data_IF_612377665761
#
_entry.id   IF_612377665761
#
_cell.length_a   1.000
_cell.length_b   1.000
_cell.length_c   1.000
_cell.angle_alpha   90.00
_cell.angle_beta   90.00
_cell.angle_gamma   90.00
#
_symmetry.space_group_name_H-M   'P 1'
#
loop_
_entity.id
_entity.type
_entity.pdbx_description
1 polymer ?
#
# COMPACT_ATOMS: atom_id res chain seq x y z
N UNK A 1 -0.71 36.68 59.12
CA UNK A 1 -0.91 35.30 58.61
C UNK A 1 -1.08 35.21 57.77
N UNK A 2 -0.06 34.88 56.99
CA UNK A 2 1.27 33.89 57.58
C UNK A 2 0.85 31.92 57.06
N UNK A 3 1.41 30.93 56.53
CA UNK A 3 2.36 30.79 55.71
C UNK A 3 2.08 30.24 54.82
N UNK A 4 3.40 30.34 54.06
CA UNK A 4 3.86 29.44 53.04
C UNK A 4 5.07 28.34 53.97
N UNK A 5 5.00 26.91 53.29
CA UNK A 5 6.51 26.01 53.16
C UNK A 5 6.40 24.60 52.75
N UNK A 6 7.19 24.71 51.69
CA UNK A 6 7.51 23.32 51.33
C UNK A 6 7.87 22.41 51.96
N UNK A 7 8.67 21.26 52.08
CA UNK A 7 10.31 20.64 52.45
C UNK A 7 10.06 19.35 52.12
N UNK A 8 10.76 18.80 51.65
CA UNK A 8 11.77 17.28 51.59
C UNK A 8 11.43 15.68 51.28
N UNK A 9 11.56 15.58 50.44
CA UNK A 9 12.06 13.88 50.32
C UNK A 9 13.73 14.04 50.93
N UNK A 10 13.71 12.65 51.71
CA UNK A 10 14.68 11.44 50.83
C UNK A 10 14.21 10.41 51.04
N UNK A 11 14.63 9.45 50.03
CA UNK A 11 15.86 8.55 49.59
C UNK A 11 15.82 7.10 49.76
N UNK A 12 16.66 6.57 49.12
CA UNK A 12 17.07 5.00 49.73
C UNK A 12 16.65 4.20 48.95
N UNK A 13 17.21 3.56 47.79
CA UNK A 13 17.00 2.01 47.37
C UNK A 13 17.07 0.96 48.34
N UNK A 14 16.52 -0.24 47.32
CA UNK A 14 16.59 -1.34 47.88
C UNK A 14 16.23 -2.46 47.02
N UNK A 15 17.79 -3.00 46.60
CA UNK A 15 17.60 -4.49 45.62
C UNK A 15 18.10 -5.57 46.60
N UNK A 16 17.60 -6.66 46.03
CA UNK A 16 17.89 -7.98 46.37
C UNK A 16 17.94 -8.60 45.37
N UNK A 17 19.25 -9.34 44.56
CA UNK A 17 18.83 -10.26 44.22
C UNK A 17 19.44 -11.78 44.74
N UNK A 18 18.98 -12.49 44.09
CA UNK A 18 19.25 -14.67 44.84
C UNK A 18 19.30 -14.99 46.12
N UNK A 19 18.98 -16.49 46.00
CA UNK A 19 19.99 -17.22 45.82
C UNK A 19 19.38 -18.98 46.00
N UNK A 20 19.85 -19.64 45.33
CA UNK A 20 19.61 -21.01 45.34
C UNK A 20 19.10 -21.91 46.06
N UNK A 21 19.15 -23.29 45.67
CA UNK A 21 18.98 -24.70 46.57
C UNK A 21 18.65 -25.65 45.61
N UNK A 22 19.03 -27.07 46.01
CA UNK A 22 19.40 -27.76 44.49
C UNK A 22 19.22 -29.50 44.47
N UNK A 23 19.83 -30.41 43.75
CA UNK A 23 20.49 -31.43 43.68
C UNK A 23 18.96 -32.59 43.53
N UNK A 24 19.09 -33.70 42.58
CA UNK A 24 20.07 -34.21 41.50
C UNK A 24 19.28 -35.35 41.25
N UNK A 25 19.98 -35.63 39.65
CA UNK A 25 19.55 -37.18 38.71
C UNK A 25 20.02 -37.15 37.98
N UNK A 26 21.03 -38.08 37.81
CA UNK A 26 21.58 -38.17 36.51
C UNK A 26 20.77 -39.59 36.07
N UNK A 27 21.06 -39.36 33.79
CA UNK A 27 21.60 -40.26 33.46
C UNK A 27 21.44 -39.74 32.12
N UNK A 28 23.16 -40.15 31.20
CA UNK A 28 24.22 -39.91 30.61
C UNK A 28 23.94 -40.25 29.09
N UNK A 29 24.79 -39.61 28.43
CA UNK A 29 24.84 -39.80 27.12
C UNK A 29 24.73 -39.58 25.52
N UNK A 30 25.19 -38.68 24.84
CA UNK A 30 25.03 -38.72 23.69
C UNK A 30 25.52 -37.37 23.10
N UNK A 31 26.78 -37.00 22.50
CA UNK A 31 27.44 -35.93 21.80
C UNK A 31 27.01 -35.98 20.57
N UNK A 32 26.18 -34.50 19.67
CA UNK A 32 26.53 -34.47 18.83
C UNK A 32 26.56 -32.65 18.52
N UNK A 33 27.38 -32.19 18.11
CA UNK A 33 27.61 -30.79 17.49
C UNK A 33 26.61 -30.89 16.26
N UNK A 34 25.70 -29.77 16.86
CA UNK A 34 24.97 -29.07 15.80
C UNK A 34 25.28 -27.32 15.94
N UNK A 35 25.58 -27.22 14.60
CA UNK A 35 26.61 -25.88 14.34
C UNK A 35 24.46 -25.50 13.63
N UNK A 36 24.08 -24.77 14.21
CA UNK A 36 22.91 -23.69 14.31
C UNK A 36 23.32 -22.63 13.62
N UNK A 37 23.94 -22.92 12.08
CA UNK A 37 23.62 -21.59 11.40
C UNK A 37 21.51 -21.47 11.46
N UNK A 38 21.57 -20.58 12.42
CA UNK A 38 20.50 -19.54 12.38
C UNK A 38 20.26 -18.82 11.04
N UNK A 39 19.95 -19.53 9.94
CA UNK A 39 19.43 -18.84 9.29
C UNK A 39 17.95 -18.40 9.43
N UNK A 40 18.36 -17.19 8.75
CA UNK A 40 17.25 -16.43 9.65
C UNK A 40 15.68 -16.68 8.38
N UNK A 41 14.76 -17.29 8.91
CA UNK A 41 14.06 -18.04 8.42
C UNK A 41 12.91 -16.61 8.50
N UNK A 42 12.75 -15.59 9.49
CA UNK A 42 11.75 -14.74 9.54
C UNK A 42 11.76 -13.82 7.99
N UNK A 43 12.25 -13.83 6.94
CA UNK A 43 12.52 -12.79 5.57
C UNK A 43 12.26 -13.50 5.12
N UNK A 44 12.03 -14.85 4.84
CA UNK A 44 11.15 -15.74 3.63
C UNK A 44 9.48 -15.54 3.58
N UNK A 45 8.97 -15.23 5.08
CA UNK A 45 7.56 -15.42 5.00
C UNK A 45 7.19 -13.96 5.34
N UNK A 46 7.71 -12.75 4.81
CA UNK A 46 7.54 -11.14 4.73
C UNK A 46 6.77 -11.35 3.31
N UNK A 47 7.05 -11.44 2.17
CA UNK A 47 6.44 -11.34 1.49
C UNK A 47 6.23 -12.89 -0.01
N UNK A 48 5.11 -13.34 0.76
CA UNK A 48 4.14 -14.41 -0.26
C UNK A 48 4.14 -13.26 -1.19
N UNK A 49 3.84 -13.90 -2.69
CA UNK A 49 2.93 -13.71 -4.01
C UNK A 49 1.28 -13.56 -4.05
N UNK A 50 1.35 -14.29 -3.00
CA UNK A 50 -0.20 -15.21 -2.63
C UNK A 50 -1.22 -14.44 -1.41
N UNK A 51 -2.21 -13.79 -1.14
CA UNK A 51 -2.55 -12.73 -0.11
C UNK A 51 -2.71 -13.80 1.09
N UNK A 52 -2.58 -14.91 0.83
CA UNK A 52 -1.92 -16.46 2.02
C UNK A 52 -0.57 -16.58 2.83
N UNK A 53 0.36 -15.48 2.37
CA UNK A 53 1.53 -15.46 2.92
C UNK A 53 0.70 -15.04 4.33
N UNK A 54 1.06 -16.18 5.51
CA UNK A 54 0.74 -16.24 6.73
C UNK A 54 1.79 -15.32 7.44
N UNK A 55 2.14 -14.36 7.18
CA UNK A 55 2.37 -13.43 7.50
C UNK A 55 3.19 -11.84 7.50
N UNK A 56 3.11 -10.96 8.13
CA UNK A 56 3.27 -9.94 8.66
C UNK A 56 2.72 -8.54 7.31
N UNK A 57 2.03 -9.03 6.20
CA UNK A 57 1.40 -7.75 5.34
C UNK A 57 -0.17 -7.16 5.37
N UNK A 58 -0.14 -6.03 5.64
CA UNK A 58 -1.62 -5.64 5.88
C UNK A 58 -2.38 -6.13 4.80
N UNK A 59 -3.49 -6.39 5.20
CA UNK A 59 -4.86 -6.92 4.39
C UNK A 59 -5.64 -5.83 3.55
N UNK A 60 -5.92 -5.74 2.35
CA UNK A 60 -7.03 -5.00 1.87
C UNK A 60 -8.39 -5.60 1.45
N UNK A 61 -9.24 -5.31 2.18
CA UNK A 61 -10.68 -6.13 1.50
C UNK A 61 -11.55 -5.12 0.59
N UNK A 62 -11.69 -5.23 -0.04
CA UNK A 62 -12.07 -4.19 -1.27
C UNK A 62 -13.20 -4.45 -1.96
N UNK A 63 -14.02 -3.67 -2.35
CA UNK A 63 -15.55 -4.05 -3.77
C UNK A 63 -15.22 -2.67 -4.32
N UNK A 64 -15.13 -3.02 -5.66
CA UNK A 64 -15.34 -1.73 -6.52
C UNK A 64 -16.24 -1.79 -7.65
N UNK A 65 -16.89 -1.32 -8.40
CA UNK A 65 -17.79 -0.47 -8.77
C UNK A 65 -17.82 0.42 -9.79
N UNK A 66 -18.66 1.03 -10.48
CA UNK A 66 -19.08 2.10 -11.19
C UNK A 66 -20.49 2.75 -11.23
N UNK A 67 -20.23 4.32 -11.65
CA UNK A 67 -21.83 4.64 -11.61
C UNK A 67 -21.76 5.52 -13.00
N UNK A 68 -22.95 5.08 -13.54
CA UNK A 68 -22.85 5.87 -14.94
C UNK A 68 -23.70 7.33 -15.16
N UNK A 69 -24.16 6.91 -14.05
CA UNK A 69 -26.11 8.27 -14.27
C UNK A 69 -25.71 9.46 -12.76
N UNK A 70 -25.64 10.52 -13.46
CA UNK A 70 -25.17 11.63 -12.36
C UNK A 70 -26.32 11.90 -11.26
N UNK A 71 -27.19 11.49 -11.34
CA UNK A 71 -28.68 11.30 -10.27
C UNK A 71 -27.74 10.66 -9.54
N UNK A 72 -27.28 8.76 -9.75
CA UNK A 72 -27.26 7.86 -9.00
C UNK A 72 -26.05 8.68 -7.90
N UNK A 73 -24.74 9.08 -8.73
CA UNK A 73 -23.88 9.52 -8.15
C UNK A 73 -24.02 10.93 -7.13
N UNK A 74 -25.29 12.27 -7.19
CA UNK A 74 -25.91 12.56 -6.49
C UNK A 74 -25.98 11.89 -5.59
N UNK A 75 -27.01 10.83 -5.29
CA UNK A 75 -27.59 10.02 -4.67
C UNK A 75 -26.77 9.45 -3.72
N UNK A 76 -25.90 8.78 -4.06
CA UNK A 76 -24.92 8.14 -3.32
C UNK A 76 -23.81 9.33 -2.40
N UNK A 77 -23.53 10.31 -3.00
CA UNK A 77 -22.98 11.36 -2.26
C UNK A 77 -23.26 11.67 -1.37
N UNK A 78 -24.71 12.06 -1.34
CA UNK A 78 -25.90 12.58 -0.38
C UNK A 78 -26.11 11.62 0.72
N UNK A 79 -26.22 9.86 0.66
CA UNK A 79 -26.22 8.70 1.08
C UNK A 79 -24.61 8.95 2.06
N UNK A 80 -23.56 8.72 1.33
CA UNK A 80 -22.53 8.14 2.12
C UNK A 80 -22.28 9.90 3.31
N UNK A 81 -22.81 11.52 2.78
CA UNK A 81 -22.68 11.91 4.27
C UNK A 81 -23.76 11.70 4.66
N UNK A 82 -23.81 11.06 4.77
CA UNK A 82 -25.39 11.04 5.86
C UNK A 82 -25.15 9.39 6.43
N UNK A 83 -23.91 8.42 5.80
CA UNK A 83 -23.55 7.52 6.84
C UNK A 83 -22.29 7.44 7.66
N UNK A 84 -21.22 8.27 7.10
CA UNK A 84 -19.96 8.51 6.81
C UNK A 84 -19.26 9.91 7.94
N UNK A 85 -18.60 10.01 8.77
CA UNK A 85 -18.23 10.75 10.03
C UNK A 85 -17.69 11.97 9.39
N UNK A 86 -16.53 11.70 8.39
CA UNK A 86 -15.69 12.08 7.83
C UNK A 86 -15.46 12.03 6.18
N UNK A 87 -15.46 13.42 5.92
CA UNK A 87 -15.22 13.08 4.41
C UNK A 87 -14.16 14.77 3.93
N UNK A 88 -13.41 14.39 2.68
CA UNK A 88 -12.64 14.85 2.31
C UNK A 88 -12.51 15.14 0.85
N UNK A 89 -12.58 16.04 -0.08
CA UNK A 89 -11.97 15.86 -1.55
C UNK A 89 -10.89 15.96 -1.71
N UNK A 90 -10.28 15.04 -2.87
CA UNK A 90 -8.82 14.99 -3.45
C UNK A 90 -8.65 15.19 -4.38
N UNK A 91 -7.67 15.03 -4.80
CA UNK A 91 -7.01 15.08 -6.52
C UNK A 91 -5.41 14.79 -6.67
N UNK A 92 -5.43 13.39 -6.53
CA UNK A 92 -4.03 12.73 -6.75
C UNK A 92 -3.21 12.17 -7.88
N UNK A 93 -2.41 12.55 -7.86
CA UNK A 93 -1.61 11.95 -9.33
C UNK A 93 -1.15 10.19 -8.97
N UNK A 94 -1.33 9.45 -9.78
CA UNK A 94 -0.98 8.40 -9.40
C UNK A 94 -0.08 8.33 -10.88
N UNK A 95 0.93 7.28 -10.39
CA UNK A 95 2.07 6.94 -11.06
C UNK A 95 2.70 5.34 -10.84
N UNK A 96 1.78 4.68 -12.05
CA UNK A 96 1.52 3.31 -11.79
C UNK A 96 3.28 3.07 -12.55
N UNK A 97 4.45 1.93 -12.00
CA UNK A 97 5.52 1.23 -12.25
C UNK A 97 5.10 -0.10 -12.58
N UNK A 98 6.02 -0.75 -12.84
CA UNK A 98 6.21 -1.97 -13.22
C UNK A 98 7.62 -2.55 -12.70
N UNK A 99 7.90 -3.85 -12.21
CA UNK A 99 8.94 -4.14 -12.61
C UNK A 99 8.96 -5.81 -13.10
N UNK A 100 9.72 -5.93 -14.10
CA UNK A 100 9.42 -7.13 -14.74
C UNK A 100 8.84 -7.54 -16.01
N UNK A 101 8.75 -7.71 -17.30
CA UNK A 101 10.13 -8.20 -17.92
C UNK A 101 9.95 -8.16 -19.16
N UNK A 102 11.14 -7.35 -19.84
CA UNK A 102 11.15 -6.42 -20.99
C UNK A 102 11.77 -7.83 -21.63
N UNK A 103 11.23 -8.24 -23.05
CA UNK A 103 11.56 -9.82 -23.81
C UNK A 103 13.00 -9.41 -24.33
N UNK A 104 14.14 -8.35 -23.72
CA UNK A 104 15.20 -8.40 -24.06
C UNK A 104 15.55 -9.43 -22.94
N UNK A 105 15.22 -10.31 -21.66
CA UNK A 105 16.06 -10.49 -20.89
C UNK A 105 15.89 -12.37 -21.42
N UNK A 106 15.36 -12.60 -22.00
CA UNK A 106 15.08 -13.92 -22.59
C UNK A 106 16.52 -14.53 -23.03
N UNK A 107 17.59 -13.80 -23.73
CA UNK A 107 18.73 -14.05 -24.26
C UNK A 107 20.17 -13.96 -23.13
N UNK A 108 19.69 -13.00 -22.17
CA UNK A 108 20.76 -13.31 -21.02
C UNK A 108 20.08 -13.69 -19.81
N UNK A 109 18.77 -14.11 -19.44
CA UNK A 109 18.95 -14.72 -18.43
C UNK A 109 18.95 -16.46 -18.56
N UNK A 110 19.21 -17.00 -19.67
CA UNK A 110 19.78 -18.22 -19.76
C UNK A 110 21.48 -18.21 -20.43
N UNK A 111 21.47 -17.16 -20.58
CA UNK A 111 23.39 -16.87 -20.25
C UNK A 111 24.34 -16.52 -18.82
N UNK A 112 23.41 -16.03 -17.73
CA UNK A 112 22.99 -15.84 -16.49
C UNK A 112 23.38 -16.78 -15.61
N UNK A 113 22.51 -17.87 -15.84
CA UNK A 113 21.98 -18.94 -14.91
C UNK A 113 23.35 -19.73 -15.17
N UNK A 114 24.61 -19.64 -15.76
CA UNK A 114 25.95 -20.52 -15.99
C UNK A 114 26.77 -20.30 -15.16
N UNK A 115 27.01 -18.81 -14.74
CA UNK A 115 27.84 -18.07 -14.24
C UNK A 115 27.09 -16.94 -13.03
N UNK A 116 27.23 -16.94 -11.99
CA UNK A 116 27.57 -16.44 -10.79
C UNK A 116 26.98 -16.88 -9.51
N UNK A 117 27.84 -17.64 -8.95
CA UNK A 117 27.81 -17.56 -7.43
C UNK A 117 28.04 -16.73 -6.60
N UNK A 118 27.59 -15.99 -5.99
CA UNK A 118 27.91 -14.49 -4.89
C UNK A 118 27.84 -13.61 -5.72
N UNK A 119 26.35 -12.93 -4.42
CA UNK A 119 26.22 -11.74 -4.31
C UNK A 119 25.72 -10.21 -5.16
N UNK A 120 24.39 -10.94 -5.59
CA UNK A 120 22.89 -10.38 -5.57
C UNK A 120 21.72 -10.04 -4.32
N UNK A 121 21.83 -8.33 -4.21
CA UNK A 121 20.61 -8.22 -3.10
C UNK A 121 19.53 -8.93 -2.84
N UNK A 122 19.25 -9.39 -1.52
CA UNK A 122 17.79 -10.08 -1.02
C UNK A 122 16.46 -9.59 -1.56
N UNK A 123 16.01 -8.02 -2.77
CA UNK A 123 15.58 -8.54 -3.12
C UNK A 123 15.05 -9.35 -4.30
N UNK A 124 15.88 -10.16 -5.00
CA UNK A 124 16.24 -10.81 -6.08
C UNK A 124 15.71 -12.09 -5.28
N UNK A 125 15.88 -12.30 -4.45
CA UNK A 125 15.58 -13.60 -3.87
C UNK A 125 13.78 -13.54 -3.82
N UNK A 126 13.13 -12.81 -3.08
CA UNK A 126 11.62 -12.26 -3.17
C UNK A 126 11.18 -13.04 -4.83
N UNK A 127 11.60 -12.63 -5.96
CA UNK A 127 10.80 -12.85 -7.01
C UNK A 127 11.03 -14.06 -7.67
N UNK A 128 12.18 -14.95 -7.14
CA UNK A 128 12.12 -16.64 -7.44
C UNK A 128 11.97 -17.41 -6.54
N UNK A 129 11.25 -17.59 -5.80
CA UNK A 129 10.58 -19.00 -4.62
C UNK A 129 9.24 -18.98 -4.89
N UNK A 130 8.25 -18.70 -5.86
CA UNK A 130 7.67 -18.81 -5.76
C UNK A 130 7.30 -19.24 -7.27
N UNK A 131 6.91 -20.78 -8.34
CA UNK A 131 6.98 -20.83 -8.97
C UNK A 131 6.00 -20.43 -10.17
N UNK A 132 5.72 -19.62 -10.20
CA UNK A 132 5.08 -18.30 -11.58
C UNK A 132 6.47 -17.66 -11.39
N UNK A 133 7.41 -18.35 -12.31
CA UNK A 133 8.18 -17.65 -13.36
C UNK A 133 7.66 -16.65 -14.01
N UNK A 134 7.36 -15.55 -13.80
CA UNK A 134 6.95 -14.59 -14.53
C UNK A 134 6.01 -13.72 -13.86
N UNK A 135 5.92 -13.56 -12.87
CA UNK A 135 4.98 -12.50 -12.11
C UNK A 135 5.59 -11.22 -12.07
N UNK A 136 4.66 -10.00 -12.84
CA UNK A 136 4.85 -8.27 -12.66
C UNK A 136 5.02 -8.18 -11.94
N UNK A 137 5.67 -7.62 -10.70
CA UNK A 137 5.81 -6.69 -9.35
C UNK A 137 4.77 -5.24 -10.24
N UNK A 138 4.19 -4.60 -9.64
CA UNK A 138 3.21 -3.60 -9.48
C UNK A 138 3.51 -2.38 -8.37
N UNK A 139 4.22 -1.50 -8.41
CA UNK A 139 4.16 -0.20 -7.71
C UNK A 139 3.51 1.31 -7.81
N UNK A 140 3.05 1.61 -7.40
CA UNK A 140 1.92 2.82 -6.88
C UNK A 140 2.70 4.06 -6.87
N UNK A 141 2.84 5.04 -7.16
CA UNK A 141 3.30 6.60 -6.43
C UNK A 141 2.11 7.28 -6.70
N UNK A 142 1.33 7.79 -5.47
CA UNK A 142 0.29 8.75 -5.68
C UNK A 142 0.83 10.04 -4.45
N UNK A 143 0.95 10.91 -5.65
CA UNK A 143 1.17 12.21 -4.59
C UNK A 143 0.18 12.93 -5.32
N UNK A 144 -0.42 13.42 -4.07
CA UNK A 144 -1.27 15.19 -4.02
C UNK A 144 -0.90 15.96 -4.46
N UNK A 145 -2.27 16.48 -5.49
CA UNK A 145 -1.84 17.78 -5.99
C UNK A 145 -2.72 19.11 -5.44
N UNK A 146 -3.53 18.68 -4.16
CA UNK A 146 -3.66 19.81 -3.32
C UNK A 146 -2.81 20.31 -2.45
N UNK A 147 -2.45 21.57 -2.73
CA UNK A 147 -1.64 22.32 -2.55
C UNK A 147 -1.55 22.43 -0.77
N UNK A 148 -2.37 21.69 -0.27
CA UNK A 148 -2.42 21.42 1.30
C UNK A 148 -2.48 20.26 2.23
N UNK A 149 -2.04 19.21 0.89
CA UNK A 149 -1.18 18.38 1.70
C UNK A 149 -0.28 17.73 0.38
N UNK A 150 0.66 17.96 0.47
CA UNK A 150 1.70 17.63 -0.27
C UNK A 150 2.72 16.46 -0.28
N UNK A 151 1.87 15.38 0.48
CA UNK A 151 2.35 13.76 1.08
C UNK A 151 2.32 13.43 -0.10
N UNK A 152 3.64 12.60 -0.63
CA UNK A 152 3.43 11.25 -1.50
C UNK A 152 3.43 10.04 -0.64
N UNK A 153 2.72 9.48 -1.22
CA UNK A 153 2.99 7.74 -0.60
C UNK A 153 3.82 6.70 -2.02
N UNK A 154 4.26 5.70 -1.58
CA UNK A 154 4.05 4.43 -2.36
C UNK A 154 3.54 3.44 -1.50
N UNK A 155 2.44 2.90 -2.87
CA UNK A 155 1.67 1.82 -2.51
C UNK A 155 1.96 0.30 -3.57
N UNK A 156 2.36 -0.78 -2.55
CA UNK A 156 2.38 -1.75 -3.25
C UNK A 156 1.17 -2.58 -2.87
N UNK A 157 0.67 -2.97 -4.07
CA UNK A 157 -1.04 -4.02 -3.62
C UNK A 157 -0.13 -5.37 -4.68
N UNK A 158 -0.88 -6.42 -3.91
CA UNK A 158 -0.41 -8.02 -4.15
C UNK A 158 -1.67 -7.99 -5.47
N UNK A 159 -1.61 -9.46 -5.50
CA UNK A 159 -2.37 -10.08 -5.75
C UNK A 159 -3.73 -10.10 -5.56
N UNK A 160 -5.11 -10.34 -6.12
CA UNK A 160 -6.41 -10.34 -6.24
C UNK A 160 -7.02 -11.85 -5.78
N UNK A 161 -6.84 -11.99 -4.53
CA UNK A 161 -7.48 -13.20 -3.96
C UNK A 161 -9.46 -12.66 -4.24
N UNK A 162 -9.88 -13.15 -4.84
CA UNK A 162 -11.77 -13.88 -5.06
C UNK A 162 -12.63 -14.72 -4.77
N UNK A 163 -13.06 -14.89 -3.38
CA UNK A 163 -13.44 -16.06 -3.18
C UNK A 163 -15.37 -16.01 -3.09
N UNK A 164 -15.26 -14.17 -2.82
CA UNK A 164 -17.29 -14.00 -2.61
C UNK A 164 -17.40 -12.70 -3.41
N UNK A 165 -18.06 -11.83 -2.87
CA UNK A 165 -18.78 -10.32 -3.37
C UNK A 165 -17.42 -9.56 -2.88
N UNK A 166 -16.84 -10.01 -1.95
CA UNK A 166 -15.16 -9.00 -0.96
C UNK A 166 -13.96 -9.60 -1.71
N UNK A 167 -13.54 -8.74 -2.58
CA UNK A 167 -11.80 -9.12 -2.72
C UNK A 167 -10.78 -8.78 -1.78
N UNK A 168 -9.77 -9.53 -2.01
CA UNK A 168 -8.89 -9.43 -1.06
C UNK A 168 -7.06 -9.08 -1.40
N UNK A 169 -6.46 -8.70 -0.73
CA UNK A 169 -5.29 -8.25 -1.58
C UNK A 169 -4.23 -8.17 -0.65
N UNK A 170 -2.74 -7.85 -0.56
CA UNK A 170 -2.16 -7.39 0.41
C UNK A 170 -1.42 -5.77 0.11
N UNK A 171 -1.45 -5.11 1.08
CA UNK A 171 -1.87 -4.05 0.59
C UNK A 171 -0.46 -3.44 1.68
N UNK A 172 0.31 -2.38 1.12
CA UNK A 172 1.81 -1.98 2.08
C UNK A 172 1.59 -0.49 1.43
N UNK A 173 1.84 0.67 2.31
CA UNK A 173 1.57 2.22 1.84
C UNK A 173 2.95 2.67 2.81
N UNK A 174 3.36 3.62 2.43
CA UNK A 174 4.37 4.05 3.08
C UNK A 174 4.62 5.40 2.55
N UNK A 175 4.43 6.66 3.56
CA UNK A 175 4.86 7.72 3.20
C UNK A 175 6.18 8.23 2.75
N UNK A 176 6.42 8.90 1.16
CA UNK A 176 7.41 9.17 1.06
C UNK A 176 8.27 10.59 0.51
N UNK A 177 9.42 10.65 0.49
CA UNK A 177 9.70 12.14 0.31
C UNK A 177 11.17 12.02 -1.06
N UNK A 178 11.27 13.11 -1.84
CA UNK A 178 12.57 12.59 -2.21
C UNK A 178 12.38 12.49 -3.95
N UNK A 179 12.86 12.43 -4.90
CA UNK A 179 12.90 12.19 -6.20
C UNK A 179 12.68 10.67 -6.33
N UNK A 180 11.49 10.30 -6.53
CA UNK A 180 11.00 9.00 -5.84
C UNK A 180 11.03 7.98 -7.29
N UNK A 181 10.22 8.87 -8.24
CA UNK A 181 10.93 8.02 -9.97
C UNK A 181 11.76 7.94 -10.28
N UNK A 182 12.72 9.08 -10.61
CA UNK A 182 14.17 8.44 -10.59
C UNK A 182 14.70 7.69 -9.93
N UNK A 183 14.47 7.29 -8.28
CA UNK A 183 14.95 6.32 -7.80
C UNK A 183 14.35 4.89 -7.83
N UNK A 184 13.00 4.81 -8.43
CA UNK A 184 12.56 3.67 -8.65
C UNK A 184 12.99 3.21 -10.00
N UNK A 185 12.91 4.11 -10.93
CA UNK A 185 13.37 3.80 -12.41
C UNK A 185 14.67 2.95 -11.85
N UNK A 186 16.25 3.89 -11.43
CA UNK A 186 17.43 2.91 -10.86
C UNK A 186 17.46 1.83 -10.42
N UNK A 187 16.18 1.23 -9.48
CA UNK A 187 15.78 0.27 -9.12
C UNK A 187 15.23 -0.67 -10.60
N UNK A 188 15.09 -0.37 -11.66
CA UNK A 188 14.57 -1.42 -12.68
C UNK A 188 13.16 -1.16 -12.92
N UNK A 189 12.82 -0.11 -12.09
CA UNK A 189 11.19 -0.27 -12.44
C UNK A 189 10.86 0.80 -13.64
N UNK A 190 10.13 0.28 -14.58
CA UNK A 190 9.86 0.99 -15.99
C UNK A 190 8.18 1.33 -15.21
N UNK A 191 8.09 3.07 -15.75
CA UNK A 191 6.63 3.55 -15.70
C UNK A 191 5.48 2.92 -17.13
N UNK A 192 4.90 2.74 -16.75
CA UNK A 192 4.02 2.11 -16.96
C UNK A 192 2.79 3.13 -17.81
N UNK A 193 1.99 3.99 -16.81
CA UNK A 193 0.83 4.90 -17.00
C UNK A 193 0.72 5.49 -15.57
N UNK A 194 0.45 7.03 -16.01
CA UNK A 194 -0.18 8.08 -14.79
C UNK A 194 -1.57 8.49 -15.24
N UNK A 195 -2.06 8.41 -14.18
CA UNK A 195 -3.55 9.27 -14.29
C UNK A 195 -3.84 10.41 -13.11
N UNK A 196 -4.51 11.04 -13.32
CA UNK A 196 -5.25 12.05 -11.78
C UNK A 196 -6.52 11.10 -11.52
N UNK A 197 -6.83 11.30 -10.17
CA UNK A 197 -7.47 10.79 -9.64
C UNK A 197 -8.53 11.68 -8.93
N UNK A 198 -9.59 11.79 -9.42
CA UNK A 198 -9.90 13.68 -8.46
C UNK A 198 -11.56 13.38 -7.63
N UNK A 199 -11.62 13.19 -6.67
CA UNK A 199 -12.84 12.60 -6.20
C UNK A 199 -13.25 13.43 -4.62
N UNK A 200 -13.95 12.12 -4.10
CA UNK A 200 -14.30 12.64 -2.27
C UNK A 200 -13.80 11.18 -1.98
N UNK A 201 -13.39 11.12 -0.49
CA UNK A 201 -13.11 10.19 0.33
C UNK A 201 -14.20 10.23 1.41
N UNK A 202 -14.95 9.39 1.88
CA UNK A 202 -15.44 9.04 2.94
C UNK A 202 -14.73 7.89 4.00
N UNK A 203 -15.10 8.13 5.04
CA UNK A 203 -14.72 7.56 6.17
C UNK A 203 -15.56 6.96 7.49
N UNK A 204 -16.02 5.83 7.40
CA UNK A 204 -16.81 5.11 8.61
C UNK A 204 -15.97 3.62 9.09
N UNK A 205 -15.50 3.86 10.10
CA UNK A 205 -14.98 3.20 11.27
C UNK A 205 -13.94 2.98 10.43
N UNK A 206 -13.59 1.29 10.04
CA UNK A 206 -12.49 1.48 9.55
C UNK A 206 -12.31 1.29 8.04
N UNK A 207 -13.65 1.42 7.76
CA UNK A 207 -13.98 1.31 6.32
C UNK A 207 -13.96 2.82 5.16
N UNK A 208 -12.95 2.68 4.24
CA UNK A 208 -13.16 3.78 3.53
C UNK A 208 -13.69 3.79 1.97
N UNK A 209 -14.70 4.89 1.89
CA UNK A 209 -15.36 4.79 -0.01
C UNK A 209 -14.74 5.88 -0.26
N UNK A 210 -14.08 5.50 -1.31
CA UNK A 210 -13.55 6.76 -2.37
C UNK A 210 -14.71 6.47 -4.02
N UNK A 211 -14.90 7.82 -4.19
CA UNK A 211 -15.92 7.86 -5.24
C UNK A 211 -14.95 9.04 -6.34
N UNK A 212 -14.30 8.64 -7.40
CA UNK A 212 -13.89 9.54 -8.34
C UNK A 212 -14.06 9.58 -9.87
N UNK A 213 -13.08 9.80 -10.61
CA UNK A 213 -12.96 10.19 -11.86
C UNK A 213 -11.87 9.57 -11.94
N UNK A 214 -12.03 8.89 -13.53
CA UNK A 214 -10.07 8.62 -13.32
C UNK A 214 -9.54 9.57 -14.49
N UNK A 215 -8.98 10.50 -14.63
CA UNK A 215 -8.36 11.45 -16.02
C UNK A 215 -6.72 11.23 -16.42
N UNK A 216 -7.11 11.39 -17.85
CA UNK A 216 -5.98 11.38 -18.60
C UNK A 216 -5.15 12.85 -18.30
N UNK A 217 -3.96 12.91 -18.24
CA UNK A 217 -3.14 13.88 -18.36
C UNK A 217 -2.84 14.18 -19.32
N UNK A 218 -3.63 16.01 -19.65
CA UNK A 218 -3.16 16.05 -20.93
C UNK A 218 -1.79 17.22 -21.26
N UNK A 219 -1.56 17.66 -20.34
CA UNK A 219 -0.32 18.35 -20.32
C UNK A 219 0.36 18.84 -18.70
N UNK A 220 1.51 18.41 -19.09
CA UNK A 220 2.43 18.52 -17.66
C UNK A 220 2.87 20.05 -17.49
N UNK A 221 3.01 20.68 -16.16
CA UNK A 221 3.77 21.43 -15.71
C UNK A 221 5.33 21.77 -16.01
N UNK A 222 5.27 22.87 -17.30
CA UNK A 222 7.35 22.80 -17.46
C UNK A 222 7.87 23.74 -16.53
N UNK A 223 8.77 22.87 -16.03
CA UNK A 223 9.65 23.46 -15.25
C UNK A 223 10.59 24.72 -15.82
N UNK A 224 9.89 25.86 -15.77
CA UNK A 224 10.31 27.09 -16.10
C UNK A 224 10.75 27.72 -14.64
N UNK A 225 12.21 27.77 -14.67
CA UNK A 225 12.71 28.43 -14.02
C UNK A 225 13.12 29.89 -13.05
N UNK A 226 10.94 30.55 -12.68
CA UNK A 226 10.99 31.36 -11.98
C UNK A 226 10.57 31.42 -10.67
N UNK A 227 9.81 30.44 -10.60
CA UNK A 227 9.32 30.43 -9.28
C UNK A 227 9.25 30.20 -8.13
N UNK A 228 10.89 31.02 -7.89
CA UNK A 228 11.39 30.75 -6.21
C UNK A 228 10.43 31.08 -5.04
N UNK A 229 9.46 30.92 -5.06
CA UNK A 229 8.42 31.20 -3.38
C UNK A 229 7.52 30.07 -3.21
N UNK A 230 7.90 29.75 -2.21
CA UNK A 230 7.26 28.73 -1.26
C UNK A 230 6.51 27.49 -1.31
N UNK A 231 7.58 26.88 -1.57
CA UNK A 231 7.64 25.06 0.01
C UNK A 231 8.67 24.69 -0.70
N UNK A 232 9.02 23.73 -0.29
CA UNK A 232 10.38 22.76 0.13
C UNK A 232 9.36 21.86 -0.77
N UNK A 233 9.27 21.69 -1.82
CA UNK A 233 9.36 20.83 -2.99
C UNK A 233 10.18 19.48 -2.78
N UNK A 234 10.59 18.57 -1.97
CA UNK A 234 11.58 17.65 -1.61
C UNK A 234 12.05 16.80 -2.88
N UNK A 235 10.95 17.46 -4.21
CA UNK A 235 10.66 16.30 -5.44
C UNK A 235 10.78 17.30 -6.66
N UNK A 236 11.62 18.66 -6.76
CA UNK A 236 11.07 19.46 -7.99
C UNK A 236 11.94 19.34 -9.42
N UNK A 237 11.59 17.88 -9.72
CA UNK A 237 12.83 17.66 -11.03
C UNK A 237 11.46 17.11 -11.26
N UNK A 238 10.47 16.74 -10.67
CA UNK A 238 9.06 15.48 -11.16
C UNK A 238 8.03 16.81 -11.90
N UNK A 239 7.92 16.14 -13.12
CA UNK A 239 6.85 17.10 -13.52
C UNK A 239 5.66 16.86 -12.93
N UNK A 240 4.51 17.95 -12.85
CA UNK A 240 3.20 17.81 -12.28
C UNK A 240 2.02 18.17 -13.70
N UNK A 241 1.02 16.93 -12.76
CA UNK A 241 0.23 17.48 -13.96
C UNK A 241 -0.41 18.85 -13.53
N UNK A 242 -0.05 19.14 -14.83
CA UNK A 242 -1.56 20.79 -14.94
C UNK A 242 -2.71 20.86 -15.30
N UNK A 243 -2.95 19.82 -16.59
CA UNK A 243 -3.87 19.89 -17.07
C UNK A 243 -4.76 18.71 -17.62
N UNK A 244 -6.08 18.15 -17.44
CA UNK A 244 -6.11 16.57 -17.15
C UNK A 244 -7.86 16.87 -18.11
N UNK A 245 -7.91 15.84 -18.71
CA UNK A 245 -9.57 15.28 -19.04
C UNK A 245 -10.30 14.02 -18.33
N UNK A 246 -11.61 13.74 -17.83
CA UNK A 246 -11.94 12.90 -18.03
C UNK A 246 -11.69 12.03 -18.60
N UNK A 247 -11.65 10.49 -18.82
CA UNK A 247 -11.44 9.57 -19.92
C UNK A 247 -13.42 9.04 -19.85
N UNK A 248 -14.13 8.87 -18.81
CA UNK A 248 -15.36 8.33 -18.81
C UNK A 248 -16.14 9.57 -18.10
N UNK A 249 -16.51 10.81 -18.90
CA UNK A 249 -17.31 12.04 -18.44
C UNK A 249 -18.38 11.59 -17.69
N UNK A 250 -18.85 10.48 -17.96
CA UNK A 250 -20.28 10.32 -16.98
C UNK A 250 -19.84 8.81 -16.00
N UNK A 251 -18.60 8.56 -16.09
CA UNK A 251 -18.71 7.48 -15.11
C UNK A 251 -17.88 8.20 -13.86
N UNK A 252 -18.42 7.49 -13.13
CA UNK A 252 -17.62 7.21 -11.42
C UNK A 252 -17.12 6.26 -11.12
N UNK A 253 -15.98 6.07 -10.74
CA UNK A 253 -15.20 4.73 -9.61
C UNK A 253 -15.61 4.75 -8.73
N UNK A 254 -16.09 3.83 -8.25
CA UNK A 254 -16.67 3.59 -6.02
C UNK A 254 -15.61 2.55 -5.99
N UNK A 255 -14.67 2.64 -4.56
CA UNK A 255 -13.84 1.69 -4.04
C UNK A 255 -14.42 1.59 -2.60
N UNK A 256 -14.58 0.87 -2.38
CA UNK A 256 -15.36 0.64 -0.59
C UNK A 256 -14.11 -0.26 -0.38
N UNK A 257 -13.14 -0.01 0.65
CA UNK A 257 -12.25 -0.77 1.23
C UNK A 257 -12.05 -0.58 2.81
N UNK A 258 -11.52 -1.68 3.51
CA UNK A 258 -11.21 -1.66 4.95
C UNK A 258 -9.12 -2.43 4.90
N UNK A 259 -8.70 -1.79 5.69
CA UNK A 259 -6.87 -2.13 5.55
C UNK A 259 -7.02 -2.56 6.99
N UNK A 260 -6.35 -4.01 7.24
CA UNK A 260 -6.03 -4.11 8.65
C UNK A 260 -5.10 -5.58 8.77
N UNK A 261 -4.93 -6.79 10.03
CA UNK A 261 -4.16 -7.00 10.21
C UNK A 261 -4.48 -8.62 9.59
N UNK A 262 -3.79 -9.48 8.83
CA UNK A 262 -4.20 -10.98 8.37
C UNK A 262 -5.44 -11.68 8.97
N UNK A 263 -5.13 -11.83 10.23
CA UNK A 263 -5.37 -12.38 11.15
C UNK A 263 -7.25 -11.60 11.52
N UNK A 264 -7.27 -10.60 11.23
CA UNK A 264 -8.90 -10.08 11.52
C UNK A 264 -9.69 -10.73 10.54
N UNK A 265 -10.42 -11.52 10.58
CA UNK A 265 -11.49 -12.03 10.06
C UNK A 265 -12.85 -11.03 9.71
N UNK A 266 -13.07 -10.23 10.51
CA UNK A 266 -13.99 -9.06 10.83
C UNK A 266 -14.23 -8.22 9.38
N UNK A 267 -13.20 -8.24 8.95
CA UNK A 267 -12.94 -6.92 7.71
C UNK A 267 -14.18 -7.41 6.89
N UNK A 268 -14.03 -8.68 6.22
CA UNK A 268 -14.99 -8.89 4.88
C UNK A 268 -16.02 -8.50 5.35
N UNK A 269 -17.04 -8.81 6.78
CA UNK A 269 -17.93 -8.82 7.02
C UNK A 269 -18.78 -7.27 7.02
N UNK A 270 -17.64 -6.60 7.53
CA UNK A 270 -17.88 -4.87 7.68
C UNK A 270 -18.28 -4.67 6.22
N UNK A 271 -16.61 -4.86 5.55
CA UNK A 271 -16.88 -4.44 3.85
C UNK A 271 -18.51 -4.49 3.31
N UNK A 272 -18.59 -5.92 3.51
CA UNK A 272 -19.94 -6.11 2.90
C UNK A 272 -21.27 -5.62 3.84
N UNK A 273 -21.60 -5.46 4.76
CA UNK A 273 -22.45 -4.67 5.53
C UNK A 273 -22.42 -3.33 4.98
N UNK A 274 -21.25 -2.80 4.91
CA UNK A 274 -21.34 -1.36 4.67
C UNK A 274 -21.85 -1.04 2.99
N UNK A 275 -21.82 -1.98 2.26
CA UNK A 275 -22.04 -2.24 0.76
C UNK A 275 -24.21 -2.83 1.01
N UNK A 276 -24.34 -2.86 1.87
CA UNK A 276 -25.53 -3.26 1.98
C UNK A 276 -26.59 -1.96 2.26
N UNK A 277 -26.24 -1.21 2.76
CA UNK A 277 -26.15 0.10 3.24
C UNK A 277 -26.30 0.93 1.69
N UNK A 278 -25.54 0.65 1.08
CA UNK A 278 -25.35 1.25 -0.27
C UNK A 278 -26.55 1.15 -1.53
N UNK A 279 -27.18 -0.15 -0.99
CA UNK A 279 -27.66 -0.54 -2.12
C UNK A 279 -29.25 0.07 -2.06
N UNK A 280 -29.64 0.47 -3.43
CA UNK A 280 -29.32 -0.07 -4.71
C UNK A 280 -28.20 0.79 -5.62
N UNK A 281 -27.75 1.58 -4.57
CA UNK A 281 -26.94 2.92 -5.70
C UNK A 281 -26.02 2.07 -6.39
N UNK A 282 -24.73 1.04 -4.92
CA UNK A 282 -24.07 0.35 -5.76
C UNK A 282 -24.19 -1.00 -5.91
N UNK A 283 -23.70 -1.54 -6.91
CA UNK A 283 -23.77 -2.75 -7.50
C UNK A 283 -22.51 -3.34 -7.61
N UNK A 284 -21.97 -4.32 -6.45
CA UNK A 284 -20.53 -4.73 -6.99
C UNK A 284 -20.13 -5.33 -8.15
N UNK A 285 -19.08 -5.15 -8.92
CA UNK A 285 -19.07 -5.51 -10.42
C UNK A 285 -17.54 -5.62 -10.16
N UNK A 286 -17.64 -6.57 -11.13
CA UNK A 286 -15.85 -7.20 -11.26
C UNK A 286 -15.79 -6.33 -12.53
N UNK A 287 -14.48 -5.44 -12.02
CA UNK A 287 -14.34 -4.67 -13.11
C UNK A 287 -12.86 -5.06 -13.78
N UNK A 288 -13.07 -5.22 -15.34
CA UNK A 288 -11.93 -5.40 -16.09
C UNK A 288 -10.49 -4.15 -15.88
N UNK A 289 -9.77 -4.01 -15.21
CA UNK A 289 -8.99 -3.23 -15.81
C UNK A 289 -7.86 -2.94 -17.14
N UNK A 290 -8.28 -3.71 -18.23
CA UNK A 290 -7.90 -4.21 -18.92
C UNK A 290 -8.25 -3.40 -20.10
N UNK A 291 -9.68 -3.32 -19.79
CA UNK A 291 -10.67 -2.58 -20.76
C UNK A 291 -10.27 -0.92 -20.65
N UNK A 292 -10.17 -0.44 -19.15
CA UNK A 292 -9.52 1.04 -19.16
C UNK A 292 -7.63 1.22 -19.85
N UNK A 293 -7.15 0.31 -20.31
CA UNK A 293 -6.26 0.42 -21.17
C UNK A 293 -6.06 -0.03 -22.67
N UNK A 294 -7.15 -0.12 -22.94
CA UNK A 294 -7.32 -0.08 -24.55
C UNK A 294 -7.99 1.52 -25.15
N UNK A 295 -6.78 2.12 -25.72
CA UNK A 295 -6.60 3.09 -26.55
C UNK A 295 -7.78 4.29 -26.75
#
# INVERSE_FOLDING_TARGET
MDETMSVLLPGESGSIAEVLGPTEGLGQAGASEITDVVSSTAAFHFTGTSASANGATMQEYFIQSAISTPQQHELLITRLRGLCQEWTEFCDQEIVLQLGGDDRTDNVAAAMASRTTANSSAAAGVLASSGQIGGRVTVRVRKSLNAKHRLSYVRYLGAVETDKLVSRRSCLEVPVCGPLIGFLQELGFDQDFTYVAEGHMFVRGRVKTVVYTVNEVVQFQNPTASDSSTCVDFSGLDPLPKEWRRICPRSWMVEISAVGCPADESMQDEVSDFVDLLHPLIVPAKIDHAALIRK
#
